data_IF_362396397718
#
_entry.id   IF_362396397718
#
_cell.length_a   1.000
_cell.length_b   1.000
_cell.length_c   1.000
_cell.angle_alpha   90.00
_cell.angle_beta   90.00
_cell.angle_gamma   90.00
#
_symmetry.space_group_name_H-M   'P 1'
#
loop_
_entity.id
_entity.type
_entity.pdbx_description
1 polymer ?
#
# COMPACT_ATOMS: atom_id res chain seq x y z
N UNK A 1 47.75 81.12 2.94
CA UNK A 1 49.02 81.17 3.87
C UNK A 1 49.06 79.71 3.16
N UNK A 2 50.15 79.53 1.94
CA UNK A 2 50.82 78.33 1.23
C UNK A 2 50.55 76.66 2.06
N UNK A 3 50.56 76.44 0.37
CA UNK A 3 50.00 74.87 0.41
C UNK A 3 50.67 73.70 1.39
N UNK A 4 50.48 72.77 1.10
CA UNK A 4 51.31 71.52 1.23
C UNK A 4 52.17 70.80 0.19
N UNK A 5 53.10 70.23 0.74
CA UNK A 5 54.53 69.40 0.00
C UNK A 5 54.44 67.75 -0.40
N UNK A 6 54.95 68.23 -1.61
CA UNK A 6 55.10 66.60 -2.15
C UNK A 6 55.79 65.62 -1.40
N UNK A 7 55.30 64.69 -1.61
CA UNK A 7 55.99 63.28 -1.09
C UNK A 7 55.40 61.96 -1.78
N UNK A 8 56.39 61.08 -2.27
CA UNK A 8 56.18 59.78 -3.70
C UNK A 8 55.01 58.43 -2.14
N UNK A 9 54.15 58.37 -2.66
CA UNK A 9 53.12 57.22 -3.01
C UNK A 9 54.31 56.04 -4.04
N UNK A 10 54.62 55.15 -3.53
CA UNK A 10 55.71 53.97 -3.60
C UNK A 10 54.06 52.95 -4.06
N UNK A 11 54.00 52.88 -5.09
CA UNK A 11 52.76 51.70 -5.42
C UNK A 11 53.53 50.47 -5.11
N UNK A 12 52.98 49.54 -4.36
CA UNK A 12 53.35 47.95 -3.98
C UNK A 12 52.20 47.58 -5.24
N UNK A 13 52.59 46.77 -6.60
CA UNK A 13 52.16 45.84 -7.07
C UNK A 13 51.65 44.77 -6.22
N UNK A 14 50.30 43.96 -6.70
CA UNK A 14 49.77 43.03 -5.95
C UNK A 14 50.99 41.58 -7.09
N UNK A 15 51.43 40.55 -6.69
CA UNK A 15 51.45 39.60 -7.08
C UNK A 15 50.62 39.14 -7.99
N UNK A 16 50.97 39.42 -9.62
CA UNK A 16 50.59 38.06 -10.49
C UNK A 16 49.94 36.81 -10.32
N UNK A 17 48.97 36.55 -9.76
CA UNK A 17 48.81 35.04 -9.45
C UNK A 17 48.49 34.15 -10.77
N UNK A 18 49.23 33.13 -11.27
CA UNK A 18 49.39 32.16 -12.19
C UNK A 18 48.14 32.05 -12.49
N UNK A 19 47.99 32.61 -14.09
CA UNK A 19 46.34 32.34 -14.59
C UNK A 19 45.92 31.14 -14.95
N UNK A 20 46.58 29.72 -14.11
CA UNK A 20 46.21 28.25 -13.73
C UNK A 20 45.90 28.27 -12.77
N UNK A 21 46.22 28.60 -11.19
CA UNK A 21 45.82 29.41 -10.08
C UNK A 21 44.24 29.53 -10.18
N UNK A 22 44.08 30.56 -10.99
CA UNK A 22 42.89 31.41 -11.45
C UNK A 22 41.64 30.54 -11.71
N UNK A 23 41.93 29.85 -12.68
CA UNK A 23 40.97 29.03 -13.50
C UNK A 23 40.44 27.78 -12.76
N UNK A 24 42.01 27.30 -11.71
CA UNK A 24 41.08 26.36 -10.85
C UNK A 24 40.37 26.72 -9.57
N UNK A 25 40.34 28.43 -9.07
CA UNK A 25 39.57 28.55 -8.27
C UNK A 25 38.38 28.91 -8.58
N UNK A 26 38.78 29.14 -9.96
CA UNK A 26 37.03 29.81 -10.50
C UNK A 26 36.15 28.39 -10.99
N UNK A 27 36.72 27.02 -11.14
CA UNK A 27 36.22 25.76 -11.10
C UNK A 27 35.59 25.53 -10.17
N UNK A 28 36.52 25.77 -8.85
CA UNK A 28 35.55 25.07 -7.54
C UNK A 28 34.40 26.08 -7.19
N UNK A 29 34.62 27.31 -7.43
CA UNK A 29 33.39 28.31 -7.03
C UNK A 29 32.78 28.11 -8.06
N UNK A 30 32.49 27.58 -9.09
CA UNK A 30 31.39 27.37 -9.93
C UNK A 30 30.50 26.12 -9.26
N UNK A 31 31.55 24.93 -9.02
CA UNK A 31 30.96 23.53 -8.81
C UNK A 31 30.54 23.98 -7.24
N UNK A 32 31.01 24.94 -5.98
CA UNK A 32 30.04 25.21 -5.29
C UNK A 32 28.59 25.93 -5.14
N UNK A 33 28.82 26.90 -6.45
CA UNK A 33 27.35 27.59 -6.60
C UNK A 33 26.51 26.54 -6.99
N UNK A 34 26.63 25.71 -8.07
CA UNK A 34 26.14 24.10 -8.43
C UNK A 34 25.36 23.46 -7.89
N UNK A 35 26.18 23.45 -6.62
CA UNK A 35 25.54 22.24 -6.15
C UNK A 35 24.31 22.89 -4.75
N UNK A 36 24.56 24.68 -4.82
CA UNK A 36 23.77 25.61 -4.29
C UNK A 36 22.19 25.27 -5.22
N UNK A 37 21.69 24.56 -6.06
CA UNK A 37 20.88 24.76 -7.00
C UNK A 37 19.66 23.42 -6.73
N UNK A 38 19.85 22.55 -5.14
CA UNK A 38 18.88 21.41 -5.03
C UNK A 38 17.47 22.61 -4.35
N UNK A 39 17.00 22.46 -5.71
CA UNK A 39 15.33 23.41 -5.23
C UNK A 39 14.84 21.79 -5.09
N UNK A 40 14.05 21.73 -3.44
CA UNK A 40 12.99 21.08 -2.92
C UNK A 40 12.18 21.48 -3.87
N UNK A 41 11.60 20.13 -4.47
CA UNK A 41 10.82 20.53 -5.12
C UNK A 41 9.79 21.25 -4.34
N UNK A 42 9.38 22.73 -5.27
CA UNK A 42 8.35 23.33 -4.57
C UNK A 42 7.17 22.71 -5.33
N UNK A 43 5.90 22.30 -4.37
CA UNK A 43 4.66 21.93 -4.65
C UNK A 43 3.84 23.13 -4.56
N UNK A 44 4.01 23.79 -6.20
CA UNK A 44 3.40 25.26 -6.16
C UNK A 44 2.11 24.61 -6.78
N UNK A 45 0.76 25.23 -6.11
CA UNK A 45 -0.45 25.25 -6.65
C UNK A 45 -1.63 24.19 -5.70
N UNK A 46 -1.10 24.07 -4.74
CA UNK A 46 -2.50 23.62 -4.07
C UNK A 46 -3.26 24.47 -2.88
N UNK A 47 -4.34 24.83 -3.24
CA UNK A 47 -5.58 25.28 -2.56
C UNK A 47 -5.16 24.21 -1.74
N UNK A 48 -4.74 24.27 -0.36
CA UNK A 48 -4.62 23.28 1.30
C UNK A 48 -5.69 22.45 1.27
N UNK A 49 -6.00 21.76 0.71
CA UNK A 49 -6.96 20.43 0.56
C UNK A 49 -7.04 19.98 1.77
N UNK A 50 -7.40 20.40 2.56
CA UNK A 50 -7.77 20.61 4.58
C UNK A 50 -8.75 19.29 4.40
N UNK A 51 -9.57 19.11 3.73
CA UNK A 51 -10.21 17.38 4.00
C UNK A 51 -9.22 16.18 3.39
N UNK A 52 -8.87 15.52 4.51
CA UNK A 52 -7.52 14.46 4.27
C UNK A 52 -8.37 13.74 2.77
N UNK A 53 -9.89 13.25 2.56
CA UNK A 53 -10.07 12.35 1.24
C UNK A 53 -9.67 12.81 -0.30
N UNK A 54 -9.89 14.42 -0.13
CA UNK A 54 -9.00 14.53 -1.39
C UNK A 54 -7.46 14.68 -1.31
N UNK A 55 -7.03 15.19 -0.17
CA UNK A 55 -5.28 14.47 -0.03
C UNK A 55 -4.94 13.75 -0.23
N UNK A 56 -5.21 12.53 0.32
CA UNK A 56 -5.12 11.19 0.40
C UNK A 56 -6.35 10.29 -0.24
N UNK A 57 -6.45 10.28 -1.63
CA UNK A 57 -7.34 9.90 -2.10
C UNK A 57 -7.33 8.40 -2.31
N UNK A 58 -8.32 7.59 -2.03
CA UNK A 58 -8.22 6.10 -2.20
C UNK A 58 -8.41 5.98 -3.66
N UNK A 59 -7.27 5.44 -4.44
CA UNK A 59 -7.22 4.81 -6.17
C UNK A 59 -7.07 3.72 -5.98
N UNK A 60 -8.17 3.34 -7.46
CA UNK A 60 -7.65 2.20 -8.06
C UNK A 60 -6.83 1.88 -8.84
N UNK A 61 -5.93 0.64 -8.53
CA UNK A 61 -4.79 0.41 -9.20
C UNK A 61 -4.81 -1.34 -9.50
N UNK A 62 -4.15 -1.80 -10.46
CA UNK A 62 -3.65 -3.43 -10.66
C UNK A 62 -2.00 -3.50 -10.01
N UNK A 63 -2.72 -4.68 -9.20
CA UNK A 63 -1.19 -4.61 -8.89
C UNK A 63 -1.51 -6.31 -8.14
N UNK A 64 0.03 -7.05 -7.86
CA UNK A 64 0.13 -8.20 -7.48
C UNK A 64 -0.78 -8.30 -6.41
N UNK A 65 -1.15 -9.78 -6.14
CA UNK A 65 -1.27 -10.25 -4.67
C UNK A 65 -0.97 -11.22 -4.88
N UNK A 66 0.35 -11.38 -3.56
CA UNK A 66 1.02 -13.27 -3.32
C UNK A 66 0.81 -13.78 -2.08
N UNK A 67 0.75 -15.14 -2.30
CA UNK A 67 0.66 -16.18 -1.06
C UNK A 67 1.78 -16.81 -1.20
N UNK A 68 2.49 -16.61 0.02
CA UNK A 68 4.09 -17.67 -0.08
C UNK A 68 3.28 -19.07 0.92
N UNK A 69 4.30 -19.93 -0.19
CA UNK A 69 3.69 -21.65 0.72
C UNK A 69 4.93 -21.89 1.41
N UNK A 70 5.30 -22.38 2.03
CA UNK A 70 6.60 -23.27 3.06
C UNK A 70 6.41 -24.64 2.69
N UNK A 71 7.36 -25.25 1.71
CA UNK A 71 7.39 -26.42 1.48
C UNK A 71 7.59 -27.70 2.91
N UNK A 72 7.17 -28.55 2.57
CA UNK A 72 7.18 -29.64 4.05
C UNK A 72 8.10 -30.45 3.39
N UNK A 73 8.91 -31.20 4.39
CA UNK A 73 9.67 -32.61 3.87
C UNK A 73 9.11 -33.60 3.38
N UNK A 74 7.60 -33.94 3.51
CA UNK A 74 6.72 -34.98 2.85
C UNK A 74 5.85 -34.56 1.95
N UNK A 75 5.81 -33.02 1.57
CA UNK A 75 4.78 -32.48 0.30
C UNK A 75 3.43 -31.95 1.10
N UNK A 76 3.15 -32.75 2.54
CA UNK A 76 2.16 -32.09 3.23
C UNK A 76 1.73 -30.51 3.03
N UNK A 77 0.64 -30.27 3.20
CA UNK A 77 0.36 -28.76 3.56
C UNK A 77 -0.36 -28.76 4.79
N UNK A 78 -0.13 -27.59 6.08
CA UNK A 78 -0.20 -27.75 7.08
C UNK A 78 -1.96 -27.17 6.61
N UNK A 79 -2.69 -27.58 7.76
CA UNK A 79 -3.81 -27.29 7.73
C UNK A 79 -4.68 -25.55 7.60
N UNK A 80 -3.57 -24.44 7.71
CA UNK A 80 -3.45 -23.53 7.70
C UNK A 80 -3.39 -23.05 6.39
N UNK A 81 -2.23 -23.91 5.53
CA UNK A 81 -1.51 -23.00 4.62
C UNK A 81 -2.43 -24.08 3.49
N UNK A 82 -3.12 -25.10 3.85
CA UNK A 82 -3.93 -25.19 2.96
C UNK A 82 -5.85 -24.44 2.54
N UNK A 83 -5.57 -24.04 3.59
CA UNK A 83 -7.11 -23.39 4.30
C UNK A 83 -6.75 -21.41 2.98
N UNK A 84 -5.11 -21.17 3.18
CA UNK A 84 -4.93 -20.38 2.92
C UNK A 84 -4.81 -20.42 0.98
N UNK A 85 -4.37 -21.20 0.78
CA UNK A 85 -4.27 -21.78 -0.82
C UNK A 85 -5.44 -21.92 -1.44
N UNK A 86 -6.99 -22.37 -0.45
CA UNK A 86 -8.06 -22.64 -1.03
C UNK A 86 -8.52 -21.51 -1.21
N UNK A 87 -8.42 -20.31 -0.13
CA UNK A 87 -8.89 -18.98 -0.20
C UNK A 87 -8.37 -18.20 -1.41
N UNK A 88 -6.97 -18.06 -1.35
CA UNK A 88 -6.03 -17.64 -2.79
C UNK A 88 -6.71 -18.34 -4.04
N UNK A 89 -7.39 -19.17 -4.26
CA UNK A 89 -7.38 -19.93 -5.58
C UNK A 89 -8.85 -19.38 -5.95
N UNK A 90 -9.89 -19.30 -4.53
CA UNK A 90 -11.15 -18.66 -5.06
C UNK A 90 -10.88 -17.15 -5.00
N UNK A 91 -10.22 -16.54 -4.98
CA UNK A 91 -10.11 -15.35 -4.93
C UNK A 91 -9.35 -14.67 -6.39
N UNK A 92 -8.04 -15.54 -6.69
CA UNK A 92 -7.99 -15.20 -8.03
C UNK A 92 -9.13 -16.19 -9.63
N UNK A 93 -9.67 -16.77 -8.79
CA UNK A 93 -11.38 -17.09 -9.67
C UNK A 93 -12.21 -15.91 -9.92
N UNK A 94 -12.35 -15.11 -9.04
CA UNK A 94 -13.32 -14.18 -8.68
C UNK A 94 -12.91 -12.69 -9.41
N UNK A 95 -11.87 -12.34 -9.00
CA UNK A 95 -10.76 -11.30 -9.15
C UNK A 95 -9.63 -11.25 -9.81
N UNK A 96 -9.20 -12.27 -10.22
CA UNK A 96 -8.16 -12.52 -10.83
C UNK A 96 -7.68 -11.89 -12.45
N UNK A 97 -6.62 -11.38 -12.87
CA UNK A 97 -6.76 -11.10 -14.25
C UNK A 97 -5.54 -11.87 -14.98
N UNK A 98 -5.32 -12.14 -15.77
CA UNK A 98 -4.08 -13.19 -16.65
C UNK A 98 -3.92 -14.53 -15.43
N UNK A 99 -2.32 -14.84 -15.82
CA UNK A 99 -2.20 -16.08 -15.27
C UNK A 99 -1.94 -16.35 -13.64
N UNK A 100 -1.93 -17.17 -13.06
CA UNK A 100 -1.90 -17.44 -11.54
C UNK A 100 0.28 -17.68 -12.01
N UNK A 101 0.62 -17.34 -11.67
CA UNK A 101 2.30 -17.48 -11.35
C UNK A 101 2.54 -18.43 -10.95
N UNK A 102 3.20 -19.69 -10.40
CA UNK A 102 3.43 -20.31 -9.10
C UNK A 102 5.41 -20.61 -9.33
N UNK A 103 5.71 -19.48 -8.48
CA UNK A 103 7.20 -18.94 -8.84
C UNK A 103 7.81 -20.22 -7.41
N UNK A 104 8.86 -20.95 -7.69
CA UNK A 104 9.28 -22.50 -7.27
C UNK A 104 10.73 -21.83 -7.52
N UNK A 105 11.46 -22.29 -5.74
CA UNK A 105 12.48 -21.60 -5.50
C UNK A 105 13.35 -22.84 -6.29
N UNK A 106 14.44 -22.43 -6.46
CA UNK A 106 15.60 -22.78 -7.48
C UNK A 106 17.18 -22.77 -6.55
N UNK A 107 17.91 -23.75 -6.62
CA UNK A 107 18.92 -23.99 -5.37
C UNK A 107 18.94 -24.15 -4.37
N UNK A 108 17.93 -24.38 -3.68
CA UNK A 108 17.83 -25.48 -2.76
C UNK A 108 18.97 -26.39 -2.37
N UNK A 109 19.01 -26.17 -0.58
CA UNK A 109 19.79 -27.43 0.00
C UNK A 109 19.19 -29.12 -0.89
N UNK A 110 20.34 -29.89 -0.95
CA UNK A 110 19.76 -31.12 -1.52
C UNK A 110 18.25 -31.96 -1.13
N UNK A 111 19.05 -31.57 0.19
CA UNK A 111 17.82 -32.34 1.58
C UNK A 111 16.38 -31.80 1.21
N UNK A 112 16.25 -30.66 0.66
CA UNK A 112 14.53 -29.75 0.60
C UNK A 112 14.75 -29.64 -0.83
N UNK A 113 14.88 -30.02 -1.91
CA UNK A 113 15.04 -30.48 -3.45
C UNK A 113 13.18 -31.35 -3.26
N UNK A 114 13.29 -31.86 -3.03
CA UNK A 114 12.20 -33.16 -2.84
C UNK A 114 10.80 -32.59 -2.31
N UNK A 115 11.42 -31.96 -1.31
CA UNK A 115 10.35 -31.33 -0.50
C UNK A 115 9.44 -30.18 -1.32
N UNK A 116 10.21 -29.65 -2.41
CA UNK A 116 9.94 -28.46 -3.24
C UNK A 116 9.04 -28.83 -4.30
N UNK A 117 9.39 -29.99 -4.69
CA UNK A 117 8.71 -30.22 -5.90
C UNK A 117 7.56 -31.39 -5.67
N UNK A 118 7.34 -32.02 -4.61
CA UNK A 118 6.23 -32.67 -3.98
C UNK A 118 5.60 -31.41 -3.53
N UNK A 119 5.65 -30.28 -2.95
CA UNK A 119 4.60 -29.11 -2.53
C UNK A 119 4.00 -28.26 -3.86
N UNK A 120 5.08 -28.16 -4.85
CA UNK A 120 4.80 -27.54 -6.27
C UNK A 120 3.58 -28.47 -6.52
N UNK A 121 3.51 -29.95 -7.13
CA UNK A 121 2.99 -30.84 -7.43
C UNK A 121 1.56 -30.79 -6.89
N UNK A 122 1.35 -30.33 -5.37
CA UNK A 122 0.41 -30.03 -4.78
C UNK A 122 -0.82 -29.15 -4.85
N UNK A 123 0.16 -27.77 -4.95
CA UNK A 123 0.18 -26.77 -5.31
C UNK A 123 -1.09 -26.93 -6.65
N UNK A 124 -0.15 -26.96 -8.11
CA UNK A 124 -0.45 -27.70 -9.44
C UNK A 124 -2.22 -28.55 -9.21
N UNK A 125 -2.56 -29.50 -8.22
CA UNK A 125 -3.22 -30.10 -8.34
C UNK A 125 -4.60 -29.77 -7.07
N UNK A 126 -3.83 -28.87 -5.99
CA UNK A 126 -5.40 -27.92 -5.55
C UNK A 126 -5.58 -27.22 -6.51
N UNK A 127 -5.32 -26.33 -7.04
CA UNK A 127 -4.97 -25.48 -8.88
C UNK A 127 -6.53 -26.11 -8.88
N UNK A 128 -6.09 -27.04 -9.90
CA UNK A 128 -7.22 -27.34 -10.27
C UNK A 128 -8.84 -28.61 -9.90
N UNK A 129 -8.27 -28.67 -8.86
CA UNK A 129 -9.39 -28.87 -7.74
C UNK A 129 -10.25 -27.74 -7.65
N UNK A 130 -9.62 -26.61 -7.28
CA UNK A 130 -10.42 -25.39 -6.91
C UNK A 130 -10.90 -24.48 -7.96
N UNK A 131 -10.97 -25.82 -9.30
CA UNK A 131 -11.29 -24.68 -10.59
C UNK A 131 -10.87 -23.99 -11.39
N UNK A 132 -9.69 -23.99 -10.93
CA UNK A 132 -8.17 -23.15 -11.77
C UNK A 132 -7.64 -23.80 -12.94
N UNK A 133 -7.64 -23.67 -14.30
CA UNK A 133 -7.41 -24.58 -15.50
C UNK A 133 -5.86 -24.81 -14.88
N UNK A 134 -5.29 -25.65 -15.27
CA UNK A 134 -4.19 -26.43 -15.95
C UNK A 134 -3.30 -24.95 -16.86
N UNK A 135 -3.82 -24.51 -17.71
CA UNK A 135 -3.33 -23.88 -19.08
C UNK A 135 -2.82 -22.36 -18.55
N UNK A 136 -3.75 -21.96 -16.85
CA UNK A 136 -3.91 -20.67 -16.11
C UNK A 136 -2.94 -20.66 -15.17
N UNK A 137 -2.12 -21.58 -15.32
CA UNK A 137 -1.33 -21.57 -13.68
C UNK A 137 0.33 -21.76 -14.85
N UNK A 138 0.57 -20.78 -14.91
CA UNK A 138 2.51 -20.44 -15.18
C UNK A 138 3.12 -21.17 -14.05
N UNK A 139 3.87 -21.54 -14.48
CA UNK A 139 5.05 -22.33 -13.32
C UNK A 139 6.74 -21.38 -13.69
N UNK A 140 7.11 -20.60 -12.87
CA UNK A 140 8.76 -19.94 -13.00
C UNK A 140 9.66 -20.17 -11.74
N UNK A 141 10.94 -20.19 -12.23
CA UNK A 141 11.96 -20.46 -10.91
C UNK A 141 12.32 -19.34 -10.36
N UNK A 142 13.06 -18.85 -9.09
CA UNK A 142 13.62 -18.02 -8.96
C UNK A 142 14.93 -18.47 -8.07
N UNK A 143 15.57 -17.81 -8.19
CA UNK A 143 17.40 -18.16 -7.51
C UNK A 143 16.73 -17.63 -5.98
N UNK A 144 17.41 -18.64 -5.06
CA UNK A 144 17.45 -18.23 -3.23
C UNK A 144 18.52 -17.43 -3.20
N UNK A 145 18.76 -15.98 -2.76
CA UNK A 145 19.45 -15.46 -2.38
C UNK A 145 20.60 -16.15 -1.21
N UNK A 146 19.69 -16.79 0.28
CA UNK A 146 20.59 -17.35 0.85
C UNK A 146 19.98 -18.81 1.42
N UNK A 147 20.73 -19.67 1.36
CA UNK A 147 20.32 -20.88 1.64
C UNK A 147 19.77 -21.37 3.05
N UNK A 148 20.02 -20.39 3.55
CA UNK A 148 19.76 -20.50 5.26
C UNK A 148 18.11 -19.88 5.14
N UNK A 149 17.78 -18.91 4.19
CA UNK A 149 16.55 -18.65 4.63
C UNK A 149 15.46 -19.54 3.81
N UNK A 150 14.25 -20.08 4.49
CA UNK A 150 13.27 -20.83 4.66
C UNK A 150 12.87 -20.15 2.89
N UNK A 151 12.98 -21.35 1.81
CA UNK A 151 12.69 -20.52 0.65
C UNK A 151 11.09 -20.95 0.05
N UNK A 152 10.00 -20.19 0.36
CA UNK A 152 8.99 -20.70 -0.60
C UNK A 152 8.44 -20.56 -1.39
N UNK A 153 7.89 -21.52 -1.92
CA UNK A 153 6.80 -21.36 -3.27
C UNK A 153 5.98 -20.00 -3.03
N UNK A 154 6.23 -19.01 -4.20
CA UNK A 154 5.41 -18.07 -4.17
C UNK A 154 4.33 -18.23 -5.33
N UNK A 155 2.87 -18.28 -4.57
CA UNK A 155 1.76 -17.59 -5.71
C UNK A 155 1.54 -16.87 -6.08
N UNK A 156 1.31 -15.88 -7.23
CA UNK A 156 1.24 -14.52 -6.94
C UNK A 156 0.14 -14.34 -8.71
N UNK A 157 -1.06 -13.34 -8.33
CA UNK A 157 -1.49 -12.99 -10.01
C UNK A 157 -1.93 -11.72 -9.54
N UNK A 158 -2.37 -11.34 -10.59
CA UNK A 158 -2.84 -9.83 -11.03
C UNK A 158 -3.98 -9.69 -10.42
N UNK A 159 -4.23 -8.47 -9.69
CA UNK A 159 -5.82 -7.81 -9.56
C UNK A 159 -6.17 -6.72 -9.41
N UNK A 160 -7.30 -6.00 -9.70
CA UNK A 160 -7.25 -4.41 -8.75
C UNK A 160 -7.59 -4.56 -7.26
N UNK A 161 -6.96 -3.25 -6.95
CA UNK A 161 -6.80 -2.95 -5.35
C UNK A 161 -7.34 -1.68 -5.50
N UNK A 162 -7.71 -1.37 -3.96
CA UNK A 162 -7.89 0.26 -3.78
C UNK A 162 -6.54 0.23 -2.92
N UNK A 163 -5.79 1.31 -2.79
CA UNK A 163 -5.04 1.69 -2.31
C UNK A 163 -5.01 3.31 -2.12
N UNK A 164 -3.97 4.19 -0.80
CA UNK A 164 -3.83 5.51 -1.12
C UNK A 164 -3.22 5.67 -2.39
N UNK A 165 -3.38 7.20 -3.27
CA UNK A 165 -2.36 7.70 -3.57
C UNK A 165 -0.85 7.64 -3.74
N UNK A 166 -0.66 8.55 -2.44
CA UNK A 166 0.44 8.56 -1.82
C UNK A 166 0.85 7.92 -0.94
N UNK A 167 2.53 7.82 -0.47
CA UNK A 167 3.02 7.33 0.42
C UNK A 167 2.54 7.79 2.23
N UNK A 168 2.24 7.28 2.78
CA UNK A 168 1.99 7.76 4.16
C UNK A 168 3.21 8.12 4.93
N UNK A 169 3.23 9.22 5.95
CA UNK A 169 4.54 9.53 6.64
C UNK A 169 5.38 10.55 5.97
N UNK A 170 4.79 11.08 5.36
CA UNK A 170 5.34 12.29 4.44
C UNK A 170 5.02 13.29 5.57
N UNK A 171 6.58 14.58 5.75
CA UNK A 171 6.47 15.49 6.93
C UNK A 171 6.90 17.02 6.19
N UNK A 172 5.65 17.19 5.11
CA UNK A 172 6.41 18.59 5.23
C UNK A 172 6.54 19.84 5.74
N UNK A 173 5.66 19.44 7.01
CA UNK A 173 5.58 20.49 8.23
C UNK A 173 5.67 20.12 9.44
N UNK A 174 6.63 20.54 9.96
CA UNK A 174 6.73 19.82 11.54
C UNK A 174 5.80 20.13 11.89
N UNK A 175 5.41 18.95 12.88
CA UNK A 175 4.38 18.90 14.28
C UNK A 175 4.50 19.99 15.32
N UNK A 176 5.66 19.62 15.25
CA UNK A 176 6.57 20.71 16.66
C UNK A 176 5.89 22.70 16.67
N UNK A 177 6.22 22.97 17.40
CA UNK A 177 6.25 24.41 17.10
C UNK A 177 7.50 25.50 16.80
N UNK A 178 7.62 25.55 15.28
CA UNK A 178 8.61 26.47 14.54
C UNK A 178 7.91 27.90 13.43
N UNK A 179 6.71 27.54 13.18
CA UNK A 179 6.13 28.75 12.45
C UNK A 179 4.70 28.82 13.13
N UNK A 180 4.57 30.28 13.77
CA UNK A 180 3.41 30.37 14.09
C UNK A 180 2.12 30.68 13.07
N UNK A 181 2.53 30.54 12.11
CA UNK A 181 1.48 30.90 11.05
C UNK A 181 1.05 29.34 10.77
N UNK A 182 1.40 28.18 10.72
CA UNK A 182 1.19 26.82 10.27
C UNK A 182 0.89 26.33 11.68
N UNK A 183 1.52 26.59 13.02
CA UNK A 183 1.08 25.49 13.86
C UNK A 183 -0.19 26.01 14.79
N UNK A 184 -0.08 27.28 15.01
CA UNK A 184 -1.10 27.72 15.90
C UNK A 184 -2.71 28.23 14.51
N UNK A 185 -2.76 27.02 13.54
CA UNK A 185 -4.17 27.07 13.25
C UNK A 185 -4.55 25.93 13.38
N UNK A 186 -5.63 26.00 12.65
CA UNK A 186 -6.36 24.64 13.59
C UNK A 186 -6.84 24.24 12.17
N UNK A 187 -5.92 23.78 11.02
CA UNK A 187 -5.26 23.07 9.89
C UNK A 187 -5.26 21.58 10.52
N UNK A 188 -5.81 20.70 9.92
CA UNK A 188 -5.28 18.86 10.39
C UNK A 188 -4.00 18.67 9.67
N UNK A 189 -2.73 18.07 9.85
CA UNK A 189 -1.76 17.85 9.30
C UNK A 189 -1.86 16.95 8.63
N UNK A 190 -0.49 17.20 8.02
CA UNK A 190 -0.38 16.52 6.26
C UNK A 190 -0.68 14.95 6.48
N UNK A 191 -0.51 14.14 7.46
CA UNK A 191 -0.64 12.51 7.74
C UNK A 191 -1.99 12.23 7.97
N UNK A 192 -2.77 13.59 8.68
CA UNK A 192 -4.22 12.93 9.28
C UNK A 192 -4.80 12.58 8.27
N UNK A 193 -5.77 11.51 8.29
CA UNK A 193 -6.38 10.31 7.54
C UNK A 193 -5.64 9.20 6.57
N UNK A 194 -4.39 9.52 6.09
CA UNK A 194 -3.45 8.76 5.48
C UNK A 194 -3.76 7.37 5.84
N UNK A 195 -3.08 6.71 7.16
CA UNK A 195 -3.20 5.60 7.92
C UNK A 195 -4.89 5.18 7.63
N UNK A 196 -5.92 5.43 8.19
CA UNK A 196 -7.03 5.64 7.90
C UNK A 196 -7.93 5.17 6.44
N UNK A 197 -7.58 5.87 5.35
CA UNK A 197 -7.60 5.66 4.35
C UNK A 197 -6.79 4.85 4.04
N UNK A 198 -5.38 4.11 4.09
CA UNK A 198 -4.55 2.93 3.84
C UNK A 198 -5.87 1.59 4.41
N UNK A 199 -6.18 2.24 5.63
CA UNK A 199 -6.67 1.01 6.60
C UNK A 199 -8.14 0.85 5.64
N UNK A 200 -8.86 1.45 5.60
CA UNK A 200 -10.03 1.22 4.23
C UNK A 200 -10.03 0.66 3.57
N UNK A 201 -8.63 1.07 2.54
CA UNK A 201 -8.53 0.58 1.14
C UNK A 201 -8.07 -0.88 1.50
N UNK A 202 -7.37 -1.24 2.09
CA UNK A 202 -6.70 -2.81 2.62
C UNK A 202 -8.28 -3.73 2.70
N UNK A 203 -9.15 -3.15 3.54
CA UNK A 203 -10.64 -4.01 3.89
C UNK A 203 -11.31 -3.92 2.65
N UNK A 204 -11.41 -2.95 1.86
CA UNK A 204 -12.28 -3.42 0.28
C UNK A 204 -12.00 -4.81 -0.21
N UNK A 205 -13.13 -5.44 0.19
CA UNK A 205 -13.17 -6.71 -0.69
C UNK A 205 -12.97 -6.65 -2.44
N UNK A 206 -14.47 -5.69 -2.85
CA UNK A 206 -14.05 -5.25 -4.33
C UNK A 206 -14.00 -3.59 -4.81
N UNK A 207 -12.19 -3.12 -5.19
CA UNK A 207 -12.47 -1.82 -5.32
C UNK A 207 -13.59 -1.27 -5.89
N UNK A 208 -13.71 -2.04 -7.01
CA UNK A 208 -14.75 -1.01 -7.63
C UNK A 208 -16.56 -0.69 -7.15
N UNK A 209 -16.49 -1.62 -6.25
CA UNK A 209 -17.85 -0.94 -5.05
C UNK A 209 -17.26 1.08 -4.64
N UNK A 210 -15.95 0.83 -4.77
CA UNK A 210 -15.56 2.43 -4.03
C UNK A 210 -15.96 3.54 -5.57
N UNK A 211 -15.85 3.52 -6.68
CA UNK A 211 -15.98 3.70 -7.86
C UNK A 211 -17.89 3.72 -8.16
N UNK A 212 -18.34 2.76 -8.22
CA UNK A 212 -19.96 3.02 -8.85
C UNK A 212 -20.44 1.43 -7.53
N UNK A 213 -21.36 1.98 -6.97
CA UNK A 213 -22.42 1.04 -6.36
C UNK A 213 -22.66 -0.06 -7.43
N UNK A 214 -23.09 -1.14 -6.61
CA UNK A 214 -23.85 -2.39 -7.30
C UNK A 214 -25.47 -2.23 -7.51
N UNK A 215 -25.61 -3.01 -9.05
CA UNK A 215 -26.91 -2.16 -9.10
C UNK A 215 -27.92 -2.57 -8.67
N UNK A 216 -29.09 -1.83 -7.98
CA UNK A 216 -29.99 -2.95 -7.31
C UNK A 216 -30.53 -3.96 -8.06
N UNK A 217 -31.06 -5.16 -7.26
CA UNK A 217 -31.26 -6.04 -7.63
C UNK A 217 -33.15 -5.77 -7.86
N UNK A 218 -33.99 -7.10 -8.06
CA UNK A 218 -35.08 -7.29 -8.06
C UNK A 218 -35.51 -6.70 -6.91
N UNK A 219 -36.95 -6.04 -7.01
CA UNK A 219 -37.81 -5.60 -5.65
C UNK A 219 -38.12 -7.04 -5.25
N UNK A 220 -37.81 -7.45 -3.70
CA UNK A 220 -38.87 -8.14 -2.91
C UNK A 220 -40.08 -8.14 -3.06
N UNK A 221 -40.78 -8.41 -4.01
CA UNK A 221 -42.49 -8.21 -4.02
C UNK A 221 -42.93 -8.43 -2.72
N UNK A 222 -42.42 -9.77 -1.69
CA UNK A 222 -43.48 -10.87 -1.35
C UNK A 222 -42.66 -9.73 0.39
N UNK A 223 -41.73 -9.75 0.30
CA UNK A 223 -41.08 -8.62 1.87
C UNK A 223 -42.28 -7.51 1.92
N UNK A 224 -42.06 -6.68 0.40
CA UNK A 224 -42.83 -5.41 0.15
C UNK A 224 -44.50 -5.22 0.31
N UNK A 225 -44.72 -6.47 -0.14
CA UNK A 225 -46.28 -6.01 -0.13
C UNK A 225 -46.88 -6.91 0.94
N UNK A 226 -45.85 -7.74 2.07
CA UNK A 226 -45.98 -8.06 3.38
C UNK A 226 -45.87 -6.56 4.18
N UNK A 227 -44.85 -5.99 4.34
CA UNK A 227 -44.42 -5.10 5.12
C UNK A 227 -45.36 -3.58 5.20
N UNK A 228 -45.74 -3.87 3.43
CA UNK A 228 -47.11 -2.03 3.65
C UNK A 228 -48.15 -2.86 3.93
N UNK A 229 -48.60 -4.16 3.87
CA UNK A 229 -50.00 -4.49 4.44
C UNK A 229 -50.21 -4.37 6.06
N UNK A 230 -48.98 -5.00 6.71
CA UNK A 230 -48.74 -4.99 7.94
C UNK A 230 -48.91 -2.98 8.46
N UNK A 231 -48.22 -2.56 7.72
CA UNK A 231 -48.16 -0.81 8.40
C UNK A 231 -49.71 -0.48 7.91
N UNK A 232 -50.36 -0.92 7.08
CA UNK A 232 -52.01 -0.45 6.83
C UNK A 232 -52.94 -1.12 7.69
N UNK A 233 -53.11 -2.11 8.27
CA UNK A 233 -53.21 -2.96 9.24
C UNK A 233 -52.91 -2.42 10.67
N UNK A 234 -51.95 -1.33 10.67
CA UNK A 234 -51.39 -1.07 12.17
C UNK A 234 -50.23 -1.84 12.77
N UNK A 235 -49.84 -2.80 12.38
CA UNK A 235 -49.19 -4.24 12.78
C UNK A 235 -47.37 -3.20 12.36
N UNK A 236 -46.38 -4.27 13.19
CA UNK A 236 -45.20 -3.51 13.15
C UNK A 236 -44.68 -4.63 11.82
N UNK A 237 -44.07 -4.04 11.06
CA UNK A 237 -43.37 -4.90 10.11
C UNK A 237 -42.41 -5.38 10.26
N UNK A 238 -41.91 -5.47 11.20
CA UNK A 238 -40.40 -5.64 11.61
C UNK A 238 -39.90 -7.42 11.83
N UNK A 239 -39.01 -7.79 11.58
CA UNK A 239 -38.78 -9.11 11.63
C UNK A 239 -38.92 -9.20 13.80
N UNK A 240 -39.49 -10.14 13.92
CA UNK A 240 -39.63 -10.85 15.22
C UNK A 240 -38.54 -11.71 15.60
N UNK A 241 -37.36 -11.47 16.13
CA UNK A 241 -36.18 -12.52 16.76
C UNK A 241 -36.97 -13.15 17.51
N UNK A 242 -36.63 -14.35 17.52
CA UNK A 242 -37.14 -15.40 18.50
C UNK A 242 -35.71 -14.96 19.22
N UNK A 243 -36.00 -14.78 20.23
CA UNK A 243 -35.05 -15.07 21.81
C UNK A 243 -34.65 -16.50 22.29
N UNK A 244 -33.48 -17.07 21.87
CA UNK A 244 -33.64 -18.59 22.24
C UNK A 244 -33.38 -18.64 23.96
N UNK A 245 -33.40 -17.87 24.69
CA UNK A 245 -33.41 -17.85 25.74
C UNK A 245 -32.00 -17.78 26.46
N UNK A 246 -31.11 -18.02 25.87
CA UNK A 246 -29.74 -18.24 25.56
C UNK A 246 -28.92 -16.66 26.32
N UNK A 247 -29.78 -15.55 25.97
CA UNK A 247 -29.00 -14.20 25.81
C UNK A 247 -29.85 -13.62 26.95
N UNK A 248 -29.98 -14.07 27.28
CA UNK A 248 -31.60 -13.50 29.10
C UNK A 248 -30.82 -12.90 29.73
N UNK A 249 -29.43 -12.23 29.87
CA UNK A 249 -28.83 -11.88 31.41
C UNK A 249 -29.47 -11.10 32.00
N UNK A 250 -30.96 -11.45 32.01
CA UNK A 250 -31.87 -11.33 33.54
C UNK A 250 -31.92 -11.76 34.33
N UNK A 251 -31.54 -13.11 34.54
CA UNK A 251 -31.48 -13.80 35.89
C UNK A 251 -30.75 -14.58 36.71
N UNK A 252 -29.44 -13.53 36.66
CA UNK A 252 -28.22 -13.78 37.23
C UNK A 252 -27.90 -12.78 38.78
N UNK A 253 -28.52 -12.02 38.75
CA UNK A 253 -28.55 -10.99 39.90
C UNK A 253 -29.91 -11.44 41.07
N UNK A 254 -30.07 -11.85 41.75
CA UNK A 254 -31.33 -11.69 42.93
C UNK A 254 -29.94 -11.97 44.28
N UNK A 255 -29.42 -11.21 44.70
CA UNK A 255 -29.37 -11.28 46.41
C UNK A 255 -30.19 -12.06 47.17
#
# INVERSE_FOLDING_TARGET
MTGPMTGPTTGRHPPALPRRAASVLAACALSALAAACKTDPVTTGGIDVTDYRARHPIVLTDGPRSLDVFPTGTGHLDPRQATDVDAFMLEYRRYGRGTLLMQVPQGVPPDQVAAVQRTASVLGRLGTQNGVNAREIAVSGYAVAAPTLAAPIRLSFQRMQAKVADACGLWPQDLGAGNFATDYNNRPSWNLGCAMQSNVAAQVADPVDLVRGRPEGRIDTVKRVRDIGQLRDGKDPSTTWRQDGQTAVKAQVTN
#
